data_IF_947444876167
#
_entry.id   IF_947444876167
#
_cell.length_a   1.000
_cell.length_b   1.000
_cell.length_c   1.000
_cell.angle_alpha   90.00
_cell.angle_beta   90.00
_cell.angle_gamma   90.00
#
_symmetry.space_group_name_H-M   'P 1'
#
loop_
_entity.id
_entity.type
_entity.pdbx_description
1 polymer ?
#
# COMPACT_ATOMS: atom_id res chain seq x y z
N UNK A 1 11.65 7.16 4.95
CA UNK A 1 10.79 6.72 5.82
C UNK A 1 10.78 5.38 6.04
N UNK A 2 10.13 4.90 6.97
CA UNK A 2 9.79 3.72 7.17
C UNK A 2 8.90 3.29 6.16
N UNK A 3 8.75 2.12 5.58
CA UNK A 3 7.72 1.08 4.18
C UNK A 3 7.73 -0.47 4.81
N UNK A 4 6.77 -0.48 4.57
CA UNK A 4 5.82 -2.05 5.55
C UNK A 4 5.34 -2.28 3.70
N UNK A 5 6.09 -3.71 3.22
CA UNK A 5 5.48 -4.23 1.90
C UNK A 5 4.77 -5.67 1.99
N UNK A 6 4.36 -6.15 1.54
CA UNK A 6 3.67 -7.26 1.37
C UNK A 6 2.78 -7.34 0.20
N UNK A 7 3.12 -8.98 -0.44
CA UNK A 7 2.10 -9.39 -1.39
C UNK A 7 1.91 -10.83 -1.10
N UNK A 8 1.10 -11.87 -2.02
CA UNK A 8 0.91 -12.62 -2.19
C UNK A 8 1.84 -12.95 -3.64
N UNK A 9 1.67 -14.54 -4.15
CA UNK A 9 2.47 -15.15 -5.13
C UNK A 9 2.15 -14.47 -6.30
N UNK A 10 1.30 -13.47 -6.55
CA UNK A 10 0.46 -13.22 -7.74
C UNK A 10 1.62 -11.48 -7.80
N UNK A 11 1.92 -10.99 -6.56
CA UNK A 11 2.73 -10.02 -7.10
C UNK A 11 4.18 -10.23 -6.83
N UNK A 12 4.79 -11.17 -6.34
CA UNK A 12 5.86 -11.46 -5.29
C UNK A 12 7.14 -10.41 -6.31
N UNK A 13 7.50 -11.01 -7.45
CA UNK A 13 8.64 -10.19 -8.96
C UNK A 13 8.61 -8.73 -8.60
N UNK A 14 7.43 -8.33 -8.57
CA UNK A 14 6.91 -7.05 -8.90
C UNK A 14 7.34 -6.42 -7.23
N UNK A 15 7.03 -6.91 -6.05
CA UNK A 15 7.15 -6.54 -4.49
C UNK A 15 9.17 -6.65 -4.61
N UNK A 16 9.25 -7.72 -5.04
CA UNK A 16 11.05 -7.33 -4.84
C UNK A 16 11.47 -6.08 -5.64
N UNK A 17 11.39 -5.73 -6.80
CA UNK A 17 11.56 -4.73 -7.68
C UNK A 17 11.66 -3.51 -6.25
N UNK A 18 9.88 -3.54 -6.57
CA UNK A 18 9.69 -2.19 -5.54
C UNK A 18 10.60 -2.45 -3.99
N UNK A 19 10.71 -3.18 -3.82
CA UNK A 19 11.64 -3.02 -2.34
C UNK A 19 13.26 -2.64 -2.86
N UNK A 20 14.00 -2.99 -3.26
CA UNK A 20 14.99 -2.65 -4.39
C UNK A 20 15.21 -0.73 -4.56
N UNK A 21 14.16 -0.61 -5.48
CA UNK A 21 13.67 0.63 -5.99
C UNK A 21 13.70 2.02 -4.69
N UNK A 22 13.03 1.44 -3.30
CA UNK A 22 12.59 2.17 -2.37
C UNK A 22 13.89 2.22 -1.51
N UNK A 23 14.65 1.07 -1.42
CA UNK A 23 16.18 0.73 -0.32
C UNK A 23 16.67 2.18 -1.10
N UNK A 24 17.13 2.04 -2.25
CA UNK A 24 17.84 2.75 -3.07
C UNK A 24 17.95 4.36 -3.17
N UNK A 25 16.40 4.60 -2.65
CA UNK A 25 16.03 5.60 -2.61
C UNK A 25 16.33 6.18 -0.78
N UNK A 26 16.63 5.75 0.20
CA UNK A 26 16.99 5.56 1.24
C UNK A 26 15.93 5.35 2.40
N UNK A 27 14.72 4.45 1.56
CA UNK A 27 14.15 4.37 2.54
C UNK A 27 14.25 3.22 3.44
N UNK A 28 13.74 2.76 4.75
CA UNK A 28 13.54 1.61 5.05
C UNK A 28 12.49 0.95 5.37
N UNK A 29 12.45 -0.51 4.54
CA UNK A 29 11.71 -1.57 3.59
C UNK A 29 11.28 -2.38 4.85
N UNK A 30 10.13 -2.32 5.27
CA UNK A 30 10.09 -4.10 6.23
C UNK A 30 9.10 -4.92 5.03
N UNK A 31 9.84 -6.43 4.79
CA UNK A 31 9.59 -6.78 3.91
C UNK A 31 8.37 -8.11 4.59
N UNK A 32 6.88 -8.20 4.87
CA UNK A 32 6.00 -9.29 5.40
C UNK A 32 6.11 -10.52 4.64
N UNK A 33 6.20 -10.49 3.10
CA UNK A 33 6.34 -11.55 2.02
C UNK A 33 5.26 -10.95 1.70
N UNK A 34 4.77 -12.38 0.50
CA UNK A 34 5.29 -13.21 0.57
C UNK A 34 6.73 -13.59 0.28
N UNK A 35 7.76 -14.48 0.70
CA UNK A 35 9.11 -14.28 0.36
C UNK A 35 9.87 -16.02 -0.70
N UNK A 36 8.61 -16.75 -0.58
CA UNK A 36 8.88 -17.88 -1.68
C UNK A 36 7.58 -17.89 -2.78
N UNK A 37 7.32 -18.26 -4.05
CA UNK A 37 6.36 -18.17 -5.00
C UNK A 37 5.91 -19.69 -4.62
N UNK A 38 4.67 -19.07 -3.87
CA UNK A 38 3.39 -20.24 -3.85
C UNK A 38 2.33 -19.95 -4.53
N UNK A 39 2.19 -20.66 -5.61
CA UNK A 39 0.63 -20.49 -6.22
C UNK A 39 -0.65 -20.49 -5.44
N UNK A 40 -0.28 -21.43 -4.31
CA UNK A 40 -1.30 -21.70 -3.19
C UNK A 40 -1.70 -20.92 -1.89
N UNK A 41 -1.07 -19.90 -1.91
CA UNK A 41 -0.68 -19.06 -0.84
C UNK A 41 -1.90 -17.97 -0.87
N UNK A 42 -2.61 -17.58 0.38
CA UNK A 42 -3.77 -17.01 0.58
C UNK A 42 -2.65 -15.11 1.04
N UNK A 43 -3.30 -14.59 0.12
CA UNK A 43 -2.96 -12.71 0.86
C UNK A 43 -2.92 -12.70 2.03
N UNK A 44 -4.00 -12.64 2.55
CA UNK A 44 -4.22 -12.05 3.89
C UNK A 44 -3.38 -12.89 5.19
N UNK A 45 -2.50 -13.77 5.17
CA UNK A 45 -1.30 -14.35 5.90
C UNK A 45 0.20 -13.21 5.25
N UNK A 46 -0.25 -12.51 4.56
CA UNK A 46 1.14 -11.62 4.40
C UNK A 46 -0.25 -10.20 4.63
N UNK A 47 -0.12 -9.56 3.92
CA UNK A 47 -1.30 -8.01 4.14
C UNK A 47 -1.97 -7.85 5.38
N UNK A 48 -2.51 -8.85 6.16
CA UNK A 48 -2.42 -8.68 7.69
C UNK A 48 -1.40 -8.26 8.68
N UNK A 49 -0.70 -8.76 8.70
CA UNK A 49 1.00 -8.47 9.23
C UNK A 49 1.44 -7.29 9.05
N UNK A 50 1.30 -7.00 7.98
CA UNK A 50 1.87 -5.27 7.51
C UNK A 50 0.93 -4.24 7.64
N UNK A 51 -0.38 -4.44 7.66
CA UNK A 51 -1.32 -3.65 7.80
C UNK A 51 -1.57 -3.00 9.54
N UNK A 52 -1.15 -4.40 10.32
CA UNK A 52 -1.04 -4.08 11.50
C UNK A 52 0.27 -3.19 12.00
N UNK A 53 0.96 -3.48 11.16
CA UNK A 53 2.59 -3.11 11.55
C UNK A 53 2.03 -1.23 11.19
N UNK A 54 1.88 -0.93 10.22
CA UNK A 54 1.39 0.19 9.77
C UNK A 54 0.38 0.51 10.84
N UNK A 55 -0.42 0.01 11.56
CA UNK A 55 -1.56 0.48 12.42
C UNK A 55 -0.93 1.33 13.36
N UNK A 56 0.35 0.40 13.90
CA UNK A 56 1.18 1.26 15.50
C UNK A 56 2.32 1.84 15.28
N UNK A 57 2.53 2.36 13.84
CA UNK A 57 3.12 3.77 13.39
C UNK A 57 2.89 4.25 12.19
N UNK A 58 1.70 5.52 13.08
CA UNK A 58 1.83 6.25 12.59
C UNK A 58 2.90 7.46 10.98
N UNK A 59 4.01 6.93 11.23
CA UNK A 59 5.02 7.82 11.08
C UNK A 59 5.60 6.76 9.14
N UNK A 60 4.83 5.40 9.88
CA UNK A 60 5.09 4.32 8.61
C UNK A 60 4.37 4.28 7.57
N UNK A 61 4.19 3.90 6.38
CA UNK A 61 3.28 3.53 5.07
C UNK A 61 3.64 2.17 4.89
N UNK A 62 2.13 1.73 4.14
CA UNK A 62 2.27 0.40 3.67
C UNK A 62 2.27 0.39 2.14
N UNK A 63 2.74 -0.26 1.34
CA UNK A 63 2.58 -0.77 -0.05
C UNK A 63 2.64 -2.34 0.02
N UNK A 64 0.90 -2.37 -0.81
CA UNK A 64 0.41 -3.83 -0.75
C UNK A 64 0.24 -4.32 -2.24
N UNK A 65 0.39 -5.74 -2.61
CA UNK A 65 0.16 -5.92 -4.04
C UNK A 65 -0.44 -7.26 -4.23
N UNK A 66 -1.28 -7.50 -4.58
CA UNK A 66 -2.17 -8.84 -5.10
C UNK A 66 -2.00 -8.62 -6.88
N UNK A 67 -3.10 -9.68 -7.49
CA UNK A 67 -3.37 -9.28 -9.14
C UNK A 67 -4.57 -8.50 -9.11
N UNK A 68 -5.34 -8.11 -8.27
CA UNK A 68 -6.20 -6.60 -8.90
C UNK A 68 -5.74 -5.73 -7.52
N UNK A 69 -5.04 -6.29 -6.29
CA UNK A 69 -5.20 -5.29 -5.39
C UNK A 69 -6.49 -5.15 -4.54
N UNK A 70 -7.87 -5.57 -4.94
CA UNK A 70 -8.84 -5.55 -3.94
C UNK A 70 -9.10 -6.34 -2.85
N UNK A 71 -8.20 -7.40 -2.98
CA UNK A 71 -8.71 -8.50 -1.27
C UNK A 71 -7.58 -8.05 -0.46
N UNK A 72 -6.65 -7.45 -0.82
CA UNK A 72 -5.68 -7.16 -0.02
C UNK A 72 -5.69 -5.93 0.37
N UNK A 73 -7.04 -4.46 -0.05
CA UNK A 73 -7.39 -3.59 0.29
C UNK A 73 -7.97 -3.81 1.84
N UNK A 74 -8.93 -4.92 0.76
CA UNK A 74 -10.65 -5.20 1.87
C UNK A 74 -9.73 -5.90 3.47
N UNK A 75 -8.66 -6.78 3.15
CA UNK A 75 -7.48 -7.21 4.32
C UNK A 75 -7.60 -6.27 5.46
N UNK A 76 -6.70 -5.40 4.53
CA UNK A 76 -6.34 -4.39 5.01
C UNK A 76 -6.73 -3.29 5.91
N UNK A 77 -7.87 -3.04 5.39
CA UNK A 77 -9.14 -1.65 6.19
C UNK A 77 -9.93 -2.31 7.57
N UNK A 78 -9.75 -4.18 7.32
CA UNK A 78 -10.13 -4.73 8.77
C UNK A 78 -9.88 -4.14 9.81
N UNK A 79 -8.19 -3.72 9.71
CA UNK A 79 -7.59 -2.92 10.44
C UNK A 79 -7.60 -1.93 11.31
N UNK A 80 -8.06 -1.37 12.73
CA UNK A 80 -8.47 0.07 12.87
C UNK A 80 -6.99 0.68 12.20
N UNK A 81 -7.34 1.93 12.30
CA UNK A 81 -6.33 3.12 11.88
C UNK A 81 -5.58 2.63 10.82
N UNK A 82 -5.78 1.86 9.72
CA UNK A 82 -5.77 1.39 8.47
C UNK A 82 -6.83 2.24 7.56
N UNK A 83 -5.98 2.88 6.40
CA UNK A 83 -6.63 3.60 5.00
C UNK A 83 -6.13 3.25 3.71
N UNK A 84 -6.33 1.65 3.68
CA UNK A 84 -5.99 1.52 2.35
C UNK A 84 -6.17 1.54 0.57
N UNK A 85 -6.00 2.09 0.18
CA UNK A 85 -6.54 2.61 -1.02
C UNK A 85 -5.93 1.72 -2.20
N UNK A 86 -6.72 1.64 -3.27
CA UNK A 86 -6.40 0.74 -4.56
C UNK A 86 -6.16 2.01 -6.13
N UNK A 87 -5.25 1.25 -6.30
CA UNK A 87 -4.48 1.59 -7.25
C UNK A 87 -4.01 0.75 -8.71
N UNK A 88 -5.27 0.82 -9.46
CA UNK A 88 -4.50 -0.43 -10.56
C UNK A 88 -4.45 0.03 -12.03
N UNK A 89 -4.49 1.43 -12.01
CA UNK A 89 -4.42 2.34 -12.98
C UNK A 89 -5.01 3.25 -13.80
N UNK A 90 -5.09 4.02 -14.45
CA UNK A 90 -6.12 5.09 -14.85
C UNK A 90 -5.55 6.53 -14.37
N UNK A 91 -6.37 7.50 -14.02
CA UNK A 91 -5.53 8.95 -13.84
C UNK A 91 -4.64 9.02 -12.59
N UNK A 92 -3.65 9.59 -12.71
CA UNK A 92 -2.70 9.80 -11.45
C UNK A 92 -3.19 10.47 -10.06
N UNK A 93 -4.65 11.41 -10.84
CA UNK A 93 -5.09 12.56 -9.48
C UNK A 93 -6.27 11.56 -8.59
N UNK A 94 -6.38 10.33 -8.99
CA UNK A 94 -6.54 9.64 -7.56
C UNK A 94 -6.15 8.91 -6.61
N UNK A 95 -4.85 8.85 -7.04
CA UNK A 95 -3.79 8.61 -6.06
C UNK A 95 -3.34 9.81 -5.63
N UNK A 96 -3.41 10.96 -5.66
CA UNK A 96 -2.99 12.34 -5.16
C UNK A 96 -4.09 12.41 -4.06
N UNK A 97 -5.53 12.32 -4.43
CA UNK A 97 -6.84 12.24 -3.90
C UNK A 97 -6.79 11.13 -2.27
N UNK A 98 -6.27 10.23 -2.63
CA UNK A 98 -6.09 9.20 -1.59
C UNK A 98 -5.25 9.50 -0.39
N UNK A 99 -3.92 10.78 -0.52
CA UNK A 99 -3.77 11.58 -0.08
C UNK A 99 -4.08 12.23 0.59
N UNK A 100 -4.44 13.01 0.01
CA UNK A 100 -5.02 14.71 0.23
C UNK A 100 -6.12 14.62 1.12
N UNK A 101 -7.31 13.80 0.97
CA UNK A 101 -8.15 13.44 1.57
C UNK A 101 -8.65 12.49 2.35
N UNK A 102 -7.97 11.54 2.25
CA UNK A 102 -7.92 10.08 2.95
C UNK A 102 -7.14 9.92 3.66
N UNK A 103 -6.27 10.75 3.30
CA UNK A 103 -4.67 10.34 4.34
C UNK A 103 -4.31 8.67 4.71
N UNK A 104 -4.52 8.25 2.87
CA UNK A 104 -3.98 6.75 3.08
C UNK A 104 -3.30 6.49 3.17
N UNK A 105 -2.56 5.43 4.27
CA UNK A 105 -1.81 4.66 4.85
C UNK A 105 -0.91 3.92 4.30
N UNK A 106 -2.11 2.90 3.31
CA UNK A 106 -1.57 2.01 2.53
C UNK A 106 -1.99 2.12 1.16
N UNK A 107 -1.12 1.86 0.29
CA UNK A 107 -1.54 1.64 -1.16
C UNK A 107 -1.43 0.41 -1.01
N UNK A 108 -2.84 0.08 -2.19
CA UNK A 108 -2.70 -1.44 -2.64
C UNK A 108 -2.51 -1.62 -4.20
N UNK A 109 -1.88 -2.25 -4.95
CA UNK A 109 -1.49 -2.29 -6.28
C UNK A 109 -2.13 -3.22 -6.84
N UNK A 110 -2.68 -3.43 -7.89
CA UNK A 110 -3.12 -4.18 -8.77
C UNK A 110 -1.69 -4.37 -9.40
N UNK A 111 -1.16 -5.06 -9.26
CA UNK A 111 0.17 -6.37 -10.40
C UNK A 111 -0.38 -6.70 -11.82
N UNK A 112 -1.35 -6.79 -12.12
CA UNK A 112 -1.86 -7.65 -13.61
C UNK A 112 -2.21 -6.26 -14.41
N UNK A 113 -2.05 -5.20 -13.57
CA UNK A 113 -3.48 -4.58 -14.30
C UNK A 113 -2.35 -2.88 -15.08
N UNK A 114 -1.34 -3.09 -14.18
CA UNK A 114 -0.39 -1.54 -14.04
C UNK A 114 1.14 -1.95 -14.72
N UNK A 115 1.14 -1.07 -15.34
CA UNK A 115 2.36 -1.21 -16.26
C UNK A 115 3.72 -0.69 -15.47
N UNK A 116 4.68 -2.07 -15.18
CA UNK A 116 5.94 -2.18 -14.65
C UNK A 116 6.39 -0.49 -14.64
N UNK A 117 6.64 0.62 -15.65
CA UNK A 117 6.84 1.96 -16.00
C UNK A 117 6.69 2.56 -14.88
N UNK A 118 5.05 2.45 -14.80
CA UNK A 118 4.25 3.50 -14.11
C UNK A 118 4.23 3.30 -12.54
N UNK A 119 4.61 2.56 -11.81
CA UNK A 119 4.80 2.36 -10.72
C UNK A 119 5.30 2.52 -9.80
N UNK A 120 6.80 3.22 -10.38
CA UNK A 120 7.62 4.04 -9.79
C UNK A 120 7.61 5.13 -9.36
N UNK A 121 6.18 5.96 -10.83
CA UNK A 121 6.15 7.20 -10.36
C UNK A 121 4.97 7.45 -10.03
N UNK A 122 3.86 6.37 -9.41
CA UNK A 122 2.77 6.25 -8.86
C UNK A 122 3.40 6.12 -7.40
N UNK A 123 3.98 5.45 -6.67
CA UNK A 123 4.60 5.09 -5.53
C UNK A 123 5.10 6.50 -5.09
N UNK A 124 6.29 7.16 -5.93
CA UNK A 124 6.75 8.07 -5.93
C UNK A 124 5.60 9.29 -5.56
N UNK A 125 4.79 9.70 -6.28
CA UNK A 125 3.82 10.46 -5.88
C UNK A 125 2.93 10.67 -4.86
N UNK A 126 2.39 9.12 -4.63
CA UNK A 126 1.71 8.90 -3.29
C UNK A 126 2.58 9.44 -1.90
N UNK A 127 3.73 8.67 -2.26
CA UNK A 127 4.91 8.81 -1.09
C UNK A 127 5.02 10.19 -0.74
N UNK A 128 5.14 11.49 -1.70
CA UNK A 128 5.11 13.16 -1.43
C UNK A 128 3.65 13.69 -1.25
N UNK A 129 2.63 13.20 -1.65
CA UNK A 129 2.01 13.94 -1.75
C UNK A 129 1.33 13.71 -0.16
N UNK A 130 1.23 14.99 0.51
CA UNK A 130 0.66 15.42 2.10
C UNK A 130 -0.85 15.11 1.89
N UNK A 131 -0.99 14.91 3.80
CA UNK A 131 -2.63 15.18 4.00
C UNK A 131 -3.03 16.63 3.79
N UNK A 132 -4.04 16.91 3.16
CA UNK A 132 -4.62 18.49 3.33
C UNK A 132 -5.72 18.84 4.46
N UNK A 133 -5.78 17.87 5.36
CA UNK A 133 -6.54 18.22 6.82
C UNK A 133 -8.05 18.70 6.50
N UNK A 134 -7.99 19.59 7.27
CA UNK A 134 -9.27 19.92 7.22
C UNK A 134 -10.29 19.81 7.79
N UNK A 135 -11.50 19.94 6.35
CA UNK A 135 -13.00 18.94 6.64
C UNK A 135 -12.54 17.77 6.81
N UNK A 136 -11.68 16.56 6.21
CA UNK A 136 -10.99 15.64 5.59
C UNK A 136 -10.89 14.45 7.56
N UNK A 137 -10.59 15.32 8.35
CA UNK A 137 -10.25 15.00 10.01
C UNK A 137 -11.28 14.43 10.62
N UNK A 138 -12.48 15.31 10.32
CA UNK A 138 -14.03 14.51 11.05
C UNK A 138 -14.10 13.75 10.22
N UNK A 139 -14.05 13.40 8.97
CA UNK A 139 -14.47 12.31 7.80
C UNK A 139 -13.63 10.98 8.62
N UNK A 140 -12.06 11.01 8.60
CA UNK A 140 -11.26 9.83 8.52
C UNK A 140 -11.79 9.82 9.89
N UNK A 141 -11.91 10.09 11.36
CA UNK A 141 -12.36 10.00 12.33
C UNK A 141 -13.55 9.29 12.94
N UNK A 142 -14.35 9.33 12.09
CA UNK A 142 -15.41 7.83 11.47
C UNK A 142 -15.17 6.86 11.26
N UNK A 143 -14.26 6.89 10.54
CA UNK A 143 -13.83 5.51 10.31
C UNK A 143 -13.54 4.42 10.75
N UNK A 144 -12.85 3.94 12.15
CA UNK A 144 -12.69 3.37 13.09
C UNK A 144 -13.48 3.79 14.15
N UNK A 145 -14.65 2.44 13.78
CA UNK A 145 -16.04 2.08 14.92
C UNK A 145 -15.60 0.64 15.44
#
# INVERSE_FOLDING_TARGET
>A
MKIHIATDHAGLELKNTIKQYLEKKGHQVHDHGAHHFDPLDDYPDFIVPCAIAVSLDSKSRGIILGGSGQGEAIAANRIKKVRAAVYYGGPEDIVKLTREHNDANILSMGARFIKEKAIFNIIDLWLKVPFEGGRHIQRIKKLDI
#
